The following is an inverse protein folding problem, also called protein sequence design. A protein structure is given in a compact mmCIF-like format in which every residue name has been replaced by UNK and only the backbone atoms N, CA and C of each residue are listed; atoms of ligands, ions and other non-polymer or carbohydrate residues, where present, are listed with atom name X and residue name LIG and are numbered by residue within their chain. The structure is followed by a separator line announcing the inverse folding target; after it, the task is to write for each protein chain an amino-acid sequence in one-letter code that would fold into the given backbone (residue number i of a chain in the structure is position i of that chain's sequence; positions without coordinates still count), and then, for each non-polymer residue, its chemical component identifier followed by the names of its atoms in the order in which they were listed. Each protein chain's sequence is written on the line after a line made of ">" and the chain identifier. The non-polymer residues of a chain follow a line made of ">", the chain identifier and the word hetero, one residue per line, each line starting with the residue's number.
data_IF_923774154226
#
_entry.id   IF_923774154226
#
_cell.length_a   1.000
_cell.length_b   1.000
_cell.length_c   1.000
_cell.angle_alpha   90.00
_cell.angle_beta   90.00
_cell.angle_gamma   90.00
#
_symmetry.space_group_name_H-M   'P 1'
#
loop_
_entity.id
_entity.type
_entity.pdbx_description
1 polymer ?
#
# COMPACT_ATOMS: atom_id res chain seq x y z
N UNK A 1 4.88 -14.88 -34.84
CA UNK A 1 3.70 -15.94 -35.02
C UNK A 1 3.29 -16.22 -33.13
N UNK A 2 3.43 -15.53 -32.15
CA UNK A 2 2.90 -15.58 -30.87
C UNK A 2 1.69 -14.42 -30.94
N UNK A 3 2.12 -13.13 -31.84
CA UNK A 3 0.50 -12.32 -32.04
C UNK A 3 -0.81 -13.05 -32.20
N UNK A 4 0.11 -13.84 -33.10
CA UNK A 4 -1.78 -14.70 -34.08
C UNK A 4 -2.38 -15.59 -33.15
N UNK A 5 -1.42 -15.71 -31.48
CA UNK A 5 -2.47 -16.78 -30.98
C UNK A 5 -3.55 -16.16 -29.63
N UNK A 6 -2.74 -15.22 -29.48
CA UNK A 6 -3.84 -14.45 -28.62
C UNK A 6 -5.46 -13.66 -29.32
N UNK A 7 -5.06 -13.61 -31.12
CA UNK A 7 -6.51 -13.27 -31.38
C UNK A 7 -7.16 -14.57 -31.79
N UNK A 8 -7.05 -15.72 -31.31
CA UNK A 8 -7.66 -16.85 -31.36
C UNK A 8 -8.56 -17.03 -30.56
N UNK A 9 -8.39 -17.08 -29.02
CA UNK A 9 -9.22 -16.79 -28.03
C UNK A 9 -10.08 -15.45 -27.89
N UNK A 10 -9.38 -14.28 -28.11
CA UNK A 10 -10.25 -13.25 -28.09
C UNK A 10 -11.10 -13.55 -29.30
N UNK A 11 -11.40 -13.66 -30.21
CA UNK A 11 -12.43 -13.67 -31.52
C UNK A 11 -13.49 -14.64 -30.71
N UNK A 12 -13.38 -16.01 -30.14
CA UNK A 12 -14.65 -16.79 -29.77
C UNK A 12 -14.74 -15.59 -28.24
N UNK A 13 -14.43 -15.40 -27.69
CA UNK A 13 -14.82 -14.49 -26.58
C UNK A 13 -15.73 -13.22 -26.92
N UNK A 14 -15.31 -12.66 -28.41
CA UNK A 14 -15.47 -11.60 -28.94
C UNK A 14 -17.16 -11.36 -29.85
N UNK A 15 -17.14 -13.33 -30.12
CA UNK A 15 -17.97 -13.84 -30.88
C UNK A 15 -19.06 -13.59 -30.11
N UNK A 16 -19.16 -14.54 -28.32
CA UNK A 16 -20.25 -14.92 -27.51
C UNK A 16 -20.49 -13.30 -27.33
N UNK A 17 -19.58 -12.18 -26.70
CA UNK A 17 -20.59 -10.99 -26.91
C UNK A 17 -21.03 -10.14 -27.86
N UNK A 18 -20.58 -10.10 -29.22
CA UNK A 18 -21.49 -10.04 -30.13
C UNK A 18 -22.56 -10.25 -30.65
N UNK A 19 -22.92 -12.18 -30.16
CA UNK A 19 -23.96 -12.30 -30.70
C UNK A 19 -24.93 -12.03 -29.57
N UNK A 20 -24.61 -11.52 -28.37
CA UNK A 20 -25.41 -11.03 -27.18
C UNK A 20 -26.03 -9.47 -27.37
N UNK A 21 -24.91 -8.92 -27.42
CA UNK A 21 -24.64 -7.28 -27.83
C UNK A 21 -25.71 -6.83 -28.72
N UNK A 22 -25.97 -7.62 -29.83
CA UNK A 22 -27.00 -7.09 -31.13
C UNK A 22 -28.39 -7.08 -30.56
N UNK A 23 -28.87 -7.55 -29.78
CA UNK A 23 -30.33 -7.62 -29.47
C UNK A 23 -30.66 -7.25 -28.06
N UNK A 24 -29.78 -6.08 -27.18
CA UNK A 24 -30.61 -5.49 -25.95
C UNK A 24 -29.13 -4.46 -25.88
N UNK A 25 -29.38 -3.08 -25.65
CA UNK A 25 -28.96 -2.00 -25.28
C UNK A 25 -29.44 -2.29 -23.54
N UNK A 26 -30.04 -3.37 -23.08
CA UNK A 26 -30.42 -3.43 -21.96
C UNK A 26 -29.19 -2.96 -20.46
N UNK A 27 -29.86 -2.43 -20.02
CA UNK A 27 -28.78 -2.31 -18.66
C UNK A 27 -27.84 -3.59 -17.93
N UNK A 28 -27.00 -4.04 -18.47
CA UNK A 28 -26.37 -4.93 -17.78
C UNK A 28 -26.19 -4.77 -16.55
N UNK A 29 -26.43 -5.15 -15.74
CA UNK A 29 -26.41 -5.20 -14.18
C UNK A 29 -24.46 -5.27 -14.02
N UNK A 30 -24.10 -4.15 -13.55
CA UNK A 30 -23.06 -3.73 -13.17
C UNK A 30 -22.27 -5.29 -12.32
N UNK A 31 -22.69 -6.13 -11.73
CA UNK A 31 -22.64 -7.76 -11.62
C UNK A 31 -22.42 -8.49 -12.53
N UNK A 32 -22.88 -8.25 -13.40
CA UNK A 32 -22.84 -8.87 -14.74
C UNK A 32 -21.61 -8.61 -15.52
N UNK A 33 -21.64 -7.47 -15.70
CA UNK A 33 -19.96 -7.01 -15.93
C UNK A 33 -18.80 -7.68 -15.40
N UNK A 34 -19.27 -7.38 -14.25
CA UNK A 34 -18.06 -7.65 -13.28
C UNK A 34 -17.82 -9.05 -13.65
N UNK A 35 -18.28 -10.15 -13.54
CA UNK A 35 -17.92 -11.29 -13.76
C UNK A 35 -17.90 -11.69 -14.96
N UNK A 36 -18.53 -11.33 -15.88
CA UNK A 36 -17.85 -11.33 -17.41
C UNK A 36 -16.47 -10.47 -17.36
N UNK A 37 -16.09 -9.93 -16.63
CA UNK A 37 -14.34 -9.37 -16.88
C UNK A 37 -13.72 -9.78 -15.92
N UNK A 38 -14.21 -10.78 -14.67
CA UNK A 38 -13.26 -11.36 -13.72
C UNK A 38 -13.21 -12.43 -14.31
N UNK A 39 -14.29 -13.54 -15.56
CA UNK A 39 -13.52 -14.58 -16.05
C UNK A 39 -12.82 -14.16 -16.98
N UNK A 40 -13.21 -13.43 -17.80
CA UNK A 40 -11.78 -12.41 -18.91
C UNK A 40 -10.12 -12.48 -18.39
N UNK A 41 -10.42 -12.00 -16.92
CA UNK A 41 -9.03 -11.79 -16.36
C UNK A 41 -8.46 -13.07 -16.17
N UNK A 42 -9.41 -14.17 -15.85
CA UNK A 42 -8.94 -15.47 -15.35
C UNK A 42 -8.36 -16.22 -16.93
N UNK A 43 -8.87 -15.38 -17.99
CA UNK A 43 -8.57 -16.03 -19.18
C UNK A 43 -7.14 -15.51 -19.79
N UNK A 44 -7.18 -14.19 -19.61
CA UNK A 44 -6.43 -13.44 -20.29
C UNK A 44 -5.02 -14.16 -20.05
N UNK A 45 -4.31 -14.36 -21.41
CA UNK A 45 -2.82 -14.58 -21.05
C UNK A 45 -2.22 -13.75 -20.98
N UNK A 46 -0.75 -14.17 -20.05
CA UNK A 46 -0.04 -13.00 -19.14
C UNK A 46 1.20 -13.99 -19.54
N UNK A 47 2.03 -12.97 -19.55
CA UNK A 47 3.53 -13.88 -19.74
C UNK A 47 3.78 -13.96 -18.01
N UNK A 48 3.23 -14.34 -17.37
CA UNK A 48 3.49 -14.81 -16.04
C UNK A 48 4.72 -15.63 -15.88
N UNK A 49 5.79 -15.00 -15.02
CA UNK A 49 6.70 -16.07 -14.50
C UNK A 49 6.70 -17.26 -13.89
N UNK A 50 7.04 -18.70 -14.25
CA UNK A 50 7.20 -19.75 -13.61
C UNK A 50 8.58 -19.68 -13.33
N UNK A 51 8.32 -19.68 -11.80
CA UNK A 51 9.61 -20.30 -11.17
C UNK A 51 10.64 -21.29 -11.18
N UNK A 52 9.86 -22.01 -12.17
CA UNK A 52 10.63 -23.32 -12.18
C UNK A 52 11.56 -22.95 -13.06
N UNK A 53 11.34 -21.66 -14.08
CA UNK A 53 12.33 -21.55 -15.48
C UNK A 53 13.77 -20.49 -14.73
N UNK A 54 13.92 -20.42 -13.64
CA UNK A 54 14.89 -20.80 -12.81
C UNK A 54 15.76 -21.34 -11.86
N UNK A 55 15.04 -22.79 -11.95
CA UNK A 55 15.78 -24.03 -11.29
C UNK A 55 17.38 -23.96 -11.47
N UNK A 56 18.12 -23.63 -12.73
CA UNK A 56 19.34 -23.31 -13.08
C UNK A 56 20.22 -22.56 -12.48
N UNK A 57 19.45 -21.41 -11.55
CA UNK A 57 19.91 -19.84 -11.45
C UNK A 57 19.48 -19.93 -9.76
N UNK A 58 18.47 -20.41 -9.60
CA UNK A 58 18.36 -20.31 -8.20
C UNK A 58 18.39 -21.39 -7.05
N UNK A 59 19.07 -21.61 -5.90
CA UNK A 59 18.76 -22.50 -5.13
C UNK A 59 17.67 -23.17 -4.55
N UNK A 60 17.18 -24.58 -5.03
CA UNK A 60 16.35 -25.38 -4.77
C UNK A 60 15.80 -24.93 -3.23
N UNK A 61 16.65 -25.31 -2.24
CA UNK A 61 16.17 -24.92 -1.03
C UNK A 61 15.54 -23.68 -0.72
N UNK A 62 15.51 -22.59 -1.54
CA UNK A 62 15.49 -21.26 -1.59
C UNK A 62 13.80 -21.30 -2.08
N UNK A 63 13.85 -22.11 -3.26
CA UNK A 63 12.52 -22.12 -3.70
C UNK A 63 12.00 -23.22 -3.56
N UNK A 64 11.88 -23.86 -2.69
CA UNK A 64 10.71 -24.96 -1.46
C UNK A 64 10.37 -24.04 -0.80
N UNK A 65 11.18 -23.10 0.06
CA UNK A 65 10.78 -22.00 1.19
C UNK A 65 9.93 -21.14 0.63
N UNK A 66 9.99 -20.54 -0.85
CA UNK A 66 9.20 -19.50 -1.53
C UNK A 66 7.64 -20.22 -2.06
N UNK A 67 7.64 -21.85 -2.55
CA UNK A 67 6.84 -22.18 -2.47
C UNK A 67 5.82 -22.76 -1.27
N UNK A 68 6.65 -22.92 -0.30
CA UNK A 68 5.81 -23.00 1.10
C UNK A 68 5.21 -21.84 1.72
N UNK A 69 5.74 -20.92 1.26
CA UNK A 69 5.22 -19.29 1.98
C UNK A 69 4.35 -19.22 0.91
N UNK A 70 4.57 -18.85 -0.01
CA UNK A 70 3.30 -18.97 -1.20
C UNK A 70 2.07 -20.17 -0.55
N UNK A 71 2.41 -21.07 -0.77
CA UNK A 71 0.83 -22.28 0.07
C UNK A 71 0.57 -21.35 1.43
N UNK A 72 1.20 -21.21 1.95
CA UNK A 72 0.57 -20.89 3.47
C UNK A 72 -0.09 -18.98 3.18
N UNK A 73 0.22 -18.32 2.33
CA UNK A 73 -0.53 -16.72 2.06
C UNK A 73 -1.55 -17.37 1.23
N UNK A 74 -1.28 -18.11 0.32
CA UNK A 74 -2.49 -18.62 -0.83
C UNK A 74 -3.54 -18.98 0.58
N UNK A 75 -3.41 -19.74 1.88
CA UNK A 75 -4.19 -20.42 2.17
C UNK A 75 -5.24 -19.52 3.20
N UNK A 76 -4.30 -18.04 3.39
CA UNK A 76 -5.28 -16.84 4.30
C UNK A 76 -5.77 -16.41 3.24
N UNK A 77 -5.24 -16.18 2.41
CA UNK A 77 -6.09 -15.21 0.80
C UNK A 77 -7.33 -15.74 0.32
N UNK A 78 -7.00 -17.60 0.83
CA UNK A 78 -8.55 -18.11 -0.29
C UNK A 78 -9.39 -17.96 1.26
N UNK A 79 -9.43 -17.79 2.45
CA UNK A 79 -10.36 -17.93 3.49
C UNK A 79 -10.70 -16.27 3.43
N UNK A 80 -10.21 -15.67 2.72
CA UNK A 80 -10.43 -14.33 3.20
C UNK A 80 -11.59 -13.99 2.10
N UNK A 81 -11.43 -14.13 0.58
CA UNK A 81 -12.34 -15.07 -0.26
C UNK A 81 -13.57 -15.31 0.22
N UNK A 82 -14.10 -15.86 1.15
CA UNK A 82 -15.01 -17.03 1.61
C UNK A 82 -15.69 -15.34 2.03
N UNK A 83 -15.35 -14.40 2.94
CA UNK A 83 -16.28 -13.05 3.03
C UNK A 83 -16.48 -12.16 2.08
N UNK A 84 -18.14 -11.89 1.48
CA UNK A 84 -18.35 -11.27 0.42
C UNK A 84 -17.73 -10.24 0.20
N UNK A 85 -17.62 -9.29 1.34
CA UNK A 85 -16.60 -7.88 1.19
C UNK A 85 -15.34 -8.14 0.24
N UNK A 86 -14.69 -9.21 0.77
CA UNK A 86 -12.85 -9.40 0.41
C UNK A 86 -13.21 -9.80 -1.03
N UNK A 87 -13.96 -10.71 -1.14
CA UNK A 87 -14.45 -11.62 -2.53
C UNK A 87 -14.07 -10.67 -3.85
N UNK A 88 -15.42 -9.28 -3.10
CA UNK A 88 -15.28 -8.60 -4.35
C UNK A 88 -14.59 -7.49 -4.50
N UNK A 89 -13.58 -7.25 -3.67
CA UNK A 89 -12.41 -6.60 -3.10
C UNK A 89 -11.04 -7.28 -4.24
N UNK A 90 -11.27 -8.23 -4.14
CA UNK A 90 -10.22 -9.49 -4.68
C UNK A 90 -10.71 -9.68 -6.29
N UNK A 91 -11.77 -9.17 -6.11
CA UNK A 91 -12.34 -9.84 -8.07
C UNK A 91 -12.00 -8.55 -8.62
N UNK A 92 -12.16 -7.15 -7.92
CA UNK A 92 -12.35 -5.74 -8.84
C UNK A 92 -10.59 -5.77 -9.02
N UNK A 93 -9.84 -5.74 -8.24
CA UNK A 93 -8.26 -6.66 -7.96
C UNK A 93 -7.74 -6.56 -9.10
N UNK A 94 -8.14 -8.02 -9.37
CA UNK A 94 -7.43 -9.15 -10.44
C UNK A 94 -8.34 -8.32 -11.75
N UNK A 95 -9.26 -7.63 -12.54
CA UNK A 95 -9.92 -7.24 -12.94
C UNK A 95 -8.96 -5.64 -13.44
N UNK A 96 -8.63 -5.10 -12.53
CA UNK A 96 -8.20 -3.92 -12.92
C UNK A 96 -6.60 -4.23 -13.62
N UNK A 97 -5.89 -5.83 -12.58
CA UNK A 97 -4.79 -5.99 -13.19
C UNK A 97 -4.56 -6.28 -14.32
N UNK A 98 -5.62 -7.57 -14.61
CA UNK A 98 -5.68 -7.59 -15.80
C UNK A 98 -5.93 -6.50 -17.28
N UNK A 99 -6.67 -6.13 -17.21
CA UNK A 99 -6.89 -4.42 -18.11
C UNK A 99 -5.84 -3.83 -18.01
N UNK A 100 -5.00 -3.51 -16.77
CA UNK A 100 -3.95 -2.12 -16.71
C UNK A 100 -2.46 -2.95 -18.09
N UNK A 101 -2.46 -3.92 -17.63
CA UNK A 101 -1.53 -4.72 -18.41
C UNK A 101 -1.79 -4.92 -19.39
N UNK A 102 -2.49 -5.52 -20.06
CA UNK A 102 -3.43 -5.87 -21.60
C UNK A 102 -3.29 -3.83 -22.15
N UNK A 103 -3.78 -3.24 -21.55
CA UNK A 103 -4.31 -1.69 -22.21
C UNK A 103 -3.17 -1.08 -22.22
N UNK A 104 -1.79 -1.17 -21.38
CA UNK A 104 -0.74 -0.71 -21.38
C UNK A 104 0.16 -1.18 -22.75
N UNK A 105 0.34 -2.85 -22.78
CA UNK A 105 0.26 -3.62 -24.46
C UNK A 105 0.09 -3.04 -25.47
N UNK A 106 -1.53 -3.29 -25.23
CA UNK A 106 -2.49 -2.99 -26.74
C UNK A 106 -2.60 -1.78 -27.39
N UNK A 107 -3.01 -0.83 -26.29
CA UNK A 107 -3.45 0.92 -26.39
C UNK A 107 -2.41 2.28 -25.72
N UNK A 108 -1.22 1.38 -25.67
CA UNK A 108 0.05 2.16 -25.19
C UNK A 108 -0.16 2.79 -24.02
N UNK A 109 -1.28 2.27 -23.00
CA UNK A 109 -1.71 3.59 -22.09
C UNK A 109 -0.39 4.40 -21.28
N UNK A 110 1.09 3.35 -20.95
CA UNK A 110 2.12 4.23 -20.98
C UNK A 110 3.56 4.43 -22.13
N UNK A 111 2.53 4.72 -22.96
CA UNK A 111 3.49 4.37 -24.60
C UNK A 111 3.85 3.51 -24.36
N UNK A 112 4.62 3.85 -26.55
CA UNK A 112 4.63 3.00 -27.76
C UNK A 112 6.28 1.57 -26.79
N UNK A 113 6.62 2.26 -25.72
CA UNK A 113 7.70 1.35 -25.60
C UNK A 113 7.95 1.15 -24.25
N UNK A 114 6.71 0.13 -23.70
CA UNK A 114 6.68 0.02 -22.65
C UNK A 114 5.85 -1.61 -23.08
N UNK A 115 6.22 -2.18 -21.80
CA UNK A 115 5.93 -3.82 -21.98
C UNK A 115 5.90 -4.30 -20.42
N UNK A 116 4.90 -5.03 -20.20
CA UNK A 116 4.75 -5.56 -18.93
C UNK A 116 5.26 -7.02 -18.78
N UNK A 117 5.57 -7.47 -17.56
CA UNK A 117 5.36 -8.62 -17.03
C UNK A 117 4.90 -9.06 -16.11
N UNK A 118 3.94 -9.97 -16.07
CA UNK A 118 3.13 -10.37 -14.42
C UNK A 118 4.12 -11.26 -13.60
N UNK A 119 4.53 -11.08 -12.46
CA UNK A 119 5.70 -11.64 -11.69
C UNK A 119 4.47 -12.55 -11.03
N UNK A 120 5.36 -13.80 -10.69
CA UNK A 120 4.91 -15.22 -9.81
C UNK A 120 4.13 -15.03 -8.54
N UNK A 121 3.65 -15.67 -8.18
CA UNK A 121 2.69 -15.84 -6.82
C UNK A 121 3.49 -15.55 -5.73
N UNK A 122 4.81 -15.86 -5.98
CA UNK A 122 6.06 -15.27 -4.60
C UNK A 122 6.01 -13.87 -4.92
N UNK A 123 6.48 -12.97 -5.68
CA UNK A 123 6.35 -11.54 -6.10
C UNK A 123 5.33 -10.99 -5.75
N UNK A 124 4.28 -11.11 -6.17
CA UNK A 124 2.94 -10.86 -5.78
C UNK A 124 2.86 -10.80 -4.09
N UNK A 125 2.72 -12.23 -3.45
CA UNK A 125 2.61 -12.49 -2.17
C UNK A 125 3.11 -11.72 -1.23
N UNK A 126 4.52 -12.03 -1.35
CA UNK A 126 5.58 -11.58 -0.47
C UNK A 126 6.14 -9.99 -0.79
N UNK A 127 6.07 -9.71 -1.63
CA UNK A 127 6.81 -8.45 -2.13
C UNK A 127 5.45 -7.29 -2.82
N UNK A 128 4.57 -7.80 -2.78
CA UNK A 128 3.24 -6.97 -3.45
C UNK A 128 3.13 -6.26 -4.74
N UNK A 129 3.96 -7.19 -5.42
CA UNK A 129 4.19 -6.44 -6.90
C UNK A 129 3.24 -7.57 -7.92
N UNK A 130 2.70 -7.11 -8.37
CA UNK A 130 1.54 -7.88 -9.28
C UNK A 130 2.16 -8.00 -10.76
N UNK A 131 2.99 -6.92 -11.67
CA UNK A 131 3.88 -6.86 -12.47
C UNK A 131 4.70 -5.67 -12.13
N UNK A 132 5.79 -5.73 -13.23
CA UNK A 132 7.00 -5.01 -13.85
C UNK A 132 6.47 -4.61 -15.13
N UNK A 133 7.06 -3.16 -15.40
CA UNK A 133 7.31 -2.59 -16.70
C UNK A 133 8.79 -2.50 -17.53
N UNK A 134 8.98 -2.70 -18.28
CA UNK A 134 10.09 -2.60 -18.95
C UNK A 134 10.32 -1.66 -20.31
N UNK A 135 11.02 -0.89 -20.16
CA UNK A 135 11.28 0.47 -20.85
C UNK A 135 12.16 0.56 -21.95
N UNK A 136 11.72 0.19 -23.67
CA UNK A 136 12.95 -0.35 -24.62
C UNK A 136 13.12 1.11 -25.41
N UNK A 137 14.29 1.87 -24.87
CA UNK A 137 14.81 2.80 -25.78
C UNK A 137 15.81 2.57 -27.20
N UNK A 138 14.93 3.44 -28.22
CA UNK A 138 15.74 3.33 -29.16
C UNK A 138 16.87 2.25 -29.42
N UNK A 139 16.91 0.91 -29.77
CA UNK A 139 17.53 0.08 -30.12
C UNK A 139 18.38 -0.67 -29.66
N UNK A 140 18.34 -0.73 -28.14
CA UNK A 140 18.78 -2.08 -27.68
C UNK A 140 18.73 -2.01 -25.86
N UNK A 141 18.62 -0.88 -25.43
CA UNK A 141 19.14 -0.72 -23.62
C UNK A 141 17.84 -0.86 -23.36
N UNK A 142 17.21 -2.00 -22.59
CA UNK A 142 15.96 -1.79 -21.94
C UNK A 142 16.41 -1.68 -20.41
N UNK A 143 15.52 -1.26 -19.51
CA UNK A 143 15.45 -0.70 -18.26
C UNK A 143 14.58 -1.10 -17.92
N UNK A 144 14.53 -2.00 -16.45
CA UNK A 144 13.34 -1.83 -15.65
C UNK A 144 12.57 -0.63 -14.90
N UNK A 145 11.54 -0.82 -15.51
CA UNK A 145 10.64 0.71 -14.66
C UNK A 145 10.47 0.95 -13.18
N UNK A 146 9.14 0.66 -13.17
CA UNK A 146 9.07 0.10 -11.89
C UNK A 146 8.16 -1.20 -11.76
N UNK A 147 7.81 -1.18 -10.51
CA UNK A 147 6.81 -2.72 -9.69
C UNK A 147 5.38 -1.58 -9.55
N UNK A 148 4.12 -2.72 -10.07
CA UNK A 148 3.02 -1.99 -9.69
C UNK A 148 2.31 -2.97 -9.10
N UNK A 149 1.56 -2.59 -8.25
CA UNK A 149 0.50 -3.20 -7.49
C UNK A 149 -0.94 -2.00 -7.42
N UNK A 150 -1.45 -2.54 -8.18
CA UNK A 150 -2.84 -2.43 -9.09
C UNK A 150 -4.04 -2.80 -7.98
N UNK A 151 -4.65 -2.13 -7.26
CA UNK A 151 -5.55 -1.87 -6.06
C UNK A 151 -6.84 -1.37 -6.36
N UNK A 152 -7.67 -2.30 -5.66
CA UNK A 152 -9.10 -1.43 -5.70
C UNK A 152 -9.48 -1.45 -3.97
N UNK A 153 -9.83 -0.34 -3.27
CA UNK A 153 -10.62 -0.20 -1.92
C UNK A 153 -10.43 1.10 -1.08
N UNK A 154 -10.55 1.09 -0.11
CA UNK A 154 -10.42 2.36 1.04
C UNK A 154 -9.40 2.63 1.14
N UNK A 155 -9.44 4.19 1.83
CA UNK A 155 -8.33 4.86 1.48
C UNK A 155 -7.47 4.28 2.92
N UNK A 156 -7.26 3.93 3.61
CA UNK A 156 -6.66 3.16 4.71
C UNK A 156 -5.93 1.81 3.55
N UNK A 157 -6.34 1.65 3.56
CA UNK A 157 -5.85 0.43 2.36
C UNK A 157 -4.15 1.26 1.50
N UNK A 158 -4.82 2.04 0.63
CA UNK A 158 -3.85 2.95 0.09
C UNK A 158 -2.18 3.59 0.51
N UNK A 159 -3.13 4.27 1.88
CA UNK A 159 -1.91 4.44 3.23
C UNK A 159 -0.96 3.42 3.61
N UNK A 160 -1.62 2.14 3.59
CA UNK A 160 -1.14 1.29 4.16
C UNK A 160 -0.07 0.74 3.32
N UNK A 161 -0.36 0.65 2.03
CA UNK A 161 0.87 0.32 1.14
C UNK A 161 1.74 1.26 0.77
N UNK A 162 1.15 2.79 0.92
CA UNK A 162 2.56 3.55 0.56
C UNK A 162 3.19 3.87 1.85
N UNK A 163 2.67 3.44 3.22
CA UNK A 163 3.39 3.52 3.86
C UNK A 163 4.76 2.73 4.24
N UNK A 164 4.22 1.25 3.15
CA UNK A 164 5.16 -0.19 3.33
C UNK A 164 6.68 0.79 2.40
N UNK A 165 5.91 1.20 0.97
CA UNK A 165 6.99 1.85 0.49
C UNK A 165 7.72 3.03 1.19
N UNK A 166 7.47 3.77 1.96
CA UNK A 166 8.61 4.76 2.85
C UNK A 166 9.30 3.85 3.62
N UNK A 167 9.11 3.19 4.03
CA UNK A 167 9.66 2.31 5.34
C UNK A 167 11.03 1.77 4.37
N UNK A 168 10.80 1.47 3.24
CA UNK A 168 11.55 0.56 2.25
C UNK A 168 12.57 1.98 2.01
N UNK A 169 12.07 2.68 1.47
CA UNK A 169 13.02 4.15 1.44
C UNK A 169 13.89 4.22 2.52
N UNK A 170 12.94 4.10 3.86
CA UNK A 170 14.08 4.50 4.86
C UNK A 170 15.20 3.63 5.57
N UNK A 171 15.26 2.19 4.68
CA UNK A 171 16.40 1.45 4.78
C UNK A 171 17.19 1.39 3.68
N UNK A 172 17.27 2.53 2.76
CA UNK A 172 17.84 2.54 1.41
C UNK A 172 17.78 1.48 0.76
N UNK A 173 16.39 0.94 0.37
CA UNK A 173 15.88 0.01 -0.07
C UNK A 173 14.57 0.72 -0.96
N UNK A 174 14.59 0.02 -2.26
CA UNK A 174 13.15 -0.08 -3.10
C UNK A 174 12.39 -1.43 -3.04
N UNK A 175 11.26 -1.66 -3.55
CA UNK A 175 11.06 -2.50 -4.62
C UNK A 175 11.80 -4.22 -4.93
N UNK A 176 11.74 -5.39 -5.03
CA UNK A 176 12.40 -6.87 -5.32
C UNK A 176 11.44 -7.08 -6.19
N UNK A 177 12.25 -8.18 -7.18
CA UNK A 177 11.25 -9.08 -7.93
C UNK A 177 12.45 -10.19 -7.90
N UNK A 178 12.25 -11.57 -7.24
CA UNK A 178 13.11 -12.51 -6.99
C UNK A 178 13.28 -12.98 -8.41
N UNK A 179 12.00 -13.60 -9.39
CA UNK A 179 11.94 -14.38 -10.43
C UNK A 179 11.94 -12.82 -11.32
N UNK A 180 12.75 -12.56 -11.71
CA UNK A 180 12.78 -11.55 -12.20
C UNK A 180 13.33 -11.75 -14.19
N UNK A 181 12.76 -11.54 -15.71
CA UNK A 181 13.11 -12.01 -16.68
C UNK A 181 13.03 -10.83 -17.68
N UNK A 182 14.00 -10.08 -17.89
CA UNK A 182 13.54 -9.31 -19.22
C UNK A 182 13.25 -9.91 -20.31
N UNK A 183 12.08 -9.13 -21.39
CA UNK A 183 11.14 -9.69 -22.16
C UNK A 183 12.26 -10.90 -23.12
N UNK A 184 13.64 -10.38 -23.71
CA UNK A 184 14.08 -11.12 -24.86
C UNK A 184 15.02 -12.29 -23.85
N UNK A 185 14.48 -12.52 -22.45
CA UNK A 185 15.26 -13.20 -21.58
C UNK A 185 16.98 -13.15 -21.74
N UNK A 186 17.31 -12.09 -22.19
CA UNK A 186 18.97 -11.99 -21.98
C UNK A 186 19.37 -11.82 -20.48
N UNK A 187 18.25 -11.05 -19.41
CA UNK A 187 18.93 -11.06 -17.89
C UNK A 187 17.94 -12.21 -17.51
N UNK A 188 18.45 -12.84 -16.51
CA UNK A 188 17.09 -13.50 -15.70
C UNK A 188 18.04 -13.40 -13.96
N UNK A 189 16.88 -13.33 -12.98
CA UNK A 189 17.60 -13.54 -11.87
C UNK A 189 16.34 -12.95 -10.24
N UNK A 190 17.38 -12.20 -9.64
CA UNK A 190 17.00 -11.23 -8.95
C UNK A 190 17.21 -10.39 -9.09
N UNK A 191 16.39 -8.92 -9.31
CA UNK A 191 16.31 -7.88 -9.64
C UNK A 191 16.00 -6.84 -8.38
N UNK A 192 16.79 -6.02 -7.50
CA UNK A 192 16.26 -5.26 -6.76
C UNK A 192 16.31 -3.74 -7.18
N UNK A 193 16.13 -2.90 -5.99
CA UNK A 193 15.72 -0.99 -6.38
C UNK A 193 14.67 -0.55 -7.39
N UNK A 194 13.72 -1.34 -7.66
CA UNK A 194 12.77 -1.00 -8.63
C UNK A 194 11.95 -0.52 -7.92
N UNK A 195 11.38 1.30 -8.25
CA UNK A 195 9.89 2.28 -7.39
C UNK A 195 9.24 1.20 -7.43
N UNK A 196 8.20 1.47 -6.51
CA UNK A 196 7.22 0.51 -6.56
C UNK A 196 6.24 1.10 -6.72
N UNK A 197 5.24 1.04 -7.20
CA UNK A 197 3.94 2.18 -7.38
C UNK A 197 2.68 1.38 -7.26
N UNK A 198 1.80 2.20 -6.25
CA UNK A 198 0.81 1.62 -6.08
C UNK A 198 -0.89 2.46 -7.22
N UNK A 199 -1.15 1.44 -7.99
CA UNK A 199 -2.52 2.37 -8.81
C UNK A 199 -3.55 1.75 -8.10
N UNK A 200 -4.54 2.76 -7.52
CA UNK A 200 -5.40 2.56 -6.60
C UNK A 200 -6.73 3.24 -7.89
N UNK A 201 -7.71 2.62 -8.66
CA UNK A 201 -8.75 3.09 -8.94
C UNK A 201 -10.34 3.13 -8.42
N UNK A 202 -11.33 3.90 -8.06
CA UNK A 202 -12.61 3.96 -7.70
C UNK A 202 -13.51 2.76 -8.07
N UNK A 203 -14.50 2.15 -7.45
CA UNK A 203 -14.86 1.01 -7.85
C UNK A 203 -15.57 1.58 -9.43
N UNK A 204 -16.22 2.61 -9.50
CA UNK A 204 -17.02 3.10 -10.52
C UNK A 204 -15.83 2.87 -11.84
N UNK A 205 -14.59 3.65 -11.64
CA UNK A 205 -14.10 3.46 -12.73
C UNK A 205 -13.77 2.13 -13.61
N UNK A 206 -13.16 0.78 -12.40
CA UNK A 206 -12.99 -0.48 -12.94
C UNK A 206 -14.38 -0.76 -13.16
N UNK A 207 -15.48 -0.82 -13.11
CA UNK A 207 -16.92 -1.17 -13.39
C UNK A 207 -16.78 -0.38 -15.06
N UNK A 208 -16.91 0.91 -15.29
CA UNK A 208 -16.89 1.44 -16.58
C UNK A 208 -15.49 1.35 -17.22
N UNK A 209 -14.34 0.81 -17.48
CA UNK A 209 -13.33 -0.18 -18.34
C UNK A 209 -13.51 -1.18 -18.27
N UNK A 210 -14.33 -2.03 -17.41
CA UNK A 210 -14.54 -3.51 -17.24
C UNK A 210 -15.54 -3.14 -18.27
N UNK A 211 -16.79 -2.50 -18.39
CA UNK A 211 -17.84 -2.67 -19.62
C UNK A 211 -17.17 -2.49 -20.92
N UNK A 212 -16.37 -1.77 -20.93
CA UNK A 212 -15.79 -1.42 -22.48
C UNK A 212 -14.48 -2.38 -22.28
N UNK A 213 -14.19 -3.47 -21.89
CA UNK A 213 -13.30 -4.46 -21.94
C UNK A 213 -14.03 -5.54 -22.11
N UNK A 214 -14.94 -5.95 -21.98
CA UNK A 214 -16.19 -7.49 -21.87
C UNK A 214 -16.66 -6.84 -23.69
N UNK A 215 -16.93 -5.57 -24.15
CA UNK A 215 -17.28 -5.45 -24.93
C UNK A 215 -16.80 -5.50 -26.30
N UNK A 216 -15.31 -5.19 -26.17
CA UNK A 216 -14.16 -5.30 -26.86
C UNK A 216 -13.70 -3.75 -27.77
N UNK A 217 -14.58 -2.94 -27.01
CA UNK A 217 -14.38 -1.58 -27.30
C UNK A 217 -12.98 -0.54 -27.24
N UNK A 218 -12.29 -1.68 -27.91
CA UNK A 218 -10.57 -0.99 -27.64
C UNK A 218 -10.25 0.51 -28.54
N UNK A 219 -10.96 1.41 -28.88
CA UNK A 219 -10.65 2.03 -29.44
C UNK A 219 -11.41 3.46 -28.40
N UNK A 220 -12.56 2.87 -27.92
CA UNK A 220 -12.95 3.93 -26.52
C UNK A 220 -11.98 3.47 -25.30
N UNK A 221 -11.27 2.29 -24.93
CA UNK A 221 -10.07 1.85 -24.11
C UNK A 221 -9.27 2.69 -24.34
N UNK A 222 -9.15 2.87 -25.12
CA UNK A 222 -7.46 3.79 -25.75
C UNK A 222 -7.64 5.53 -25.82
N UNK A 223 -8.92 5.23 -26.24
CA UNK A 223 -9.22 7.04 -25.62
C UNK A 223 -10.04 7.59 -24.03
N UNK A 224 -9.43 5.76 -23.28
CA UNK A 224 -10.30 6.67 -21.98
C UNK A 224 -9.63 7.58 -20.78
N UNK A 225 -10.39 8.44 -20.09
CA UNK A 225 -9.34 9.72 -19.72
C UNK A 225 -8.50 8.90 -18.31
N UNK A 226 -8.77 7.39 -18.02
CA UNK A 226 -8.42 6.67 -17.10
C UNK A 226 -7.10 6.97 -17.01
N UNK A 227 -6.34 6.77 -18.54
CA UNK A 227 -4.70 6.12 -18.87
C UNK A 227 -4.32 7.95 -18.31
N UNK A 228 -4.52 8.45 -18.38
CA UNK A 228 -4.60 10.33 -18.23
C UNK A 228 -4.04 10.09 -16.35
N UNK A 229 -5.08 9.73 -16.09
CA UNK A 229 -5.02 9.53 -14.49
C UNK A 229 -4.04 8.80 -13.79
N UNK A 230 -3.89 7.20 -14.60
CA UNK A 230 -3.25 6.53 -14.17
C UNK A 230 -1.29 6.84 -14.42
N UNK A 231 -1.54 7.67 -15.20
CA UNK A 231 0.38 8.39 -15.90
C UNK A 231 0.46 9.19 -14.97
N UNK A 232 -0.54 10.09 -14.81
CA UNK A 232 -0.37 11.08 -13.12
C UNK A 232 0.13 10.68 -12.35
N UNK A 233 -0.81 9.26 -11.73
CA UNK A 233 -0.68 8.63 -10.41
C UNK A 233 0.65 7.87 -10.09
N UNK A 234 1.41 8.03 -11.85
CA UNK A 234 2.44 7.29 -11.51
C UNK A 234 4.02 8.54 -10.99
N UNK A 235 3.33 9.54 -11.89
CA UNK A 235 4.74 10.95 -11.75
C UNK A 235 4.47 11.32 -10.50
N UNK A 236 3.14 11.28 -9.88
CA UNK A 236 3.00 11.96 -8.49
C UNK A 236 3.69 11.17 -7.07
N UNK A 237 3.88 9.73 -7.51
CA UNK A 237 4.26 9.05 -6.74
C UNK A 237 5.95 8.67 -6.58
N UNK A 238 6.31 9.02 -8.00
CA UNK A 238 7.86 8.99 -8.36
C UNK A 238 8.30 10.29 -7.77
N UNK A 239 7.62 11.19 -8.04
CA UNK A 239 8.47 12.64 -7.57
C UNK A 239 8.29 12.59 -6.15
N UNK A 240 7.18 12.36 -5.08
CA UNK A 240 6.93 12.21 -3.89
C UNK A 240 7.96 11.29 -3.96
N UNK A 241 8.49 10.08 -4.00
CA UNK A 241 9.76 9.33 -3.48
C UNK A 241 10.69 9.66 -3.89
N UNK A 242 11.12 10.52 -4.88
CA UNK A 242 12.13 11.01 -5.24
C UNK A 242 12.51 12.42 -4.11
N UNK A 243 11.51 12.90 -3.64
CA UNK A 243 11.92 14.11 -2.61
C UNK A 243 12.14 13.60 -0.99
N UNK A 244 11.17 12.99 -0.64
CA UNK A 244 11.59 11.48 0.44
C UNK A 244 13.11 11.23 0.17
N UNK A 245 13.32 10.12 -0.70
CA UNK A 245 15.12 10.49 -1.00
C UNK A 245 15.69 11.32 -1.10
N UNK A 246 15.50 12.55 -1.40
CA UNK A 246 16.62 13.46 -1.23
C UNK A 246 16.63 14.48 0.62
N UNK A 247 15.54 14.11 0.97
CA UNK A 247 15.45 14.57 2.89
C UNK A 247 16.11 13.42 3.26
N UNK A 248 16.07 11.99 3.33
CA UNK A 248 17.06 11.01 3.55
C UNK A 248 18.77 10.92 3.23
N UNK A 249 18.63 11.61 2.30
CA UNK A 249 20.07 12.06 1.46
C UNK A 249 20.90 13.24 2.41
N UNK A 250 20.57 14.32 2.39
CA UNK A 250 20.20 15.55 3.40
C UNK A 250 20.81 15.16 4.48
N UNK A 251 19.93 13.98 5.20
CA UNK A 251 20.04 13.60 6.95
C UNK A 251 21.19 12.86 7.04
N UNK A 252 22.26 12.10 5.77
CA UNK A 252 23.32 11.87 5.94
C UNK A 252 23.41 9.96 6.06
N UNK A 253 21.42 9.37 5.00
CA UNK A 253 21.83 8.34 5.26
C UNK A 253 21.97 8.17 3.34
N UNK A 254 23.66 7.34 3.75
CA UNK A 254 24.60 7.29 2.81
C UNK A 254 23.64 6.34 1.15
N UNK A 255 22.72 5.23 1.75
CA UNK A 255 22.33 4.97 0.74
C UNK A 255 20.79 5.43 0.01
N UNK A 256 20.79 6.88 0.34
CA UNK A 256 19.39 7.44 -0.46
C UNK A 256 20.16 7.60 -1.74
N UNK A 257 21.42 8.30 -1.93
CA UNK A 257 21.96 8.62 -3.18
C UNK A 257 21.38 7.84 -4.17
N UNK A 258 22.22 6.66 -4.42
CA UNK A 258 21.53 5.31 -4.77
C UNK A 258 19.96 5.36 -5.29
N UNK A 259 18.87 5.41 -4.37
CA UNK A 259 17.42 5.78 -4.55
C UNK A 259 16.93 7.16 -5.38
N UNK A 260 17.81 8.00 -5.05
CA UNK A 260 17.47 9.22 -5.89
C UNK A 260 17.68 9.29 -7.50
N UNK A 261 19.14 8.54 -7.59
CA UNK A 261 19.14 8.24 -8.92
C UNK A 261 18.41 7.51 -10.02
N UNK A 262 17.95 6.24 -9.55
CA UNK A 262 17.02 5.26 -9.57
C UNK A 262 15.31 6.35 -9.93
N UNK A 263 14.98 6.78 -9.28
CA UNK A 263 13.92 7.32 -9.01
C UNK A 263 13.73 9.08 -9.95
N UNK A 264 15.01 9.69 -9.88
CA UNK A 264 15.39 10.60 -10.88
C UNK A 264 14.93 9.74 -12.15
N UNK A 265 15.63 8.84 -12.83
CA UNK A 265 15.88 8.44 -14.08
C UNK A 265 14.24 7.58 -14.47
N UNK A 266 13.83 7.27 -13.29
CA UNK A 266 12.16 6.75 -13.86
C UNK A 266 11.09 8.04 -13.98
N UNK A 267 11.54 8.83 -12.93
CA UNK A 267 9.99 10.20 -13.07
C UNK A 267 10.44 10.99 -14.76
N UNK A 268 12.05 10.72 -14.75
CA UNK A 268 12.20 11.98 -16.30
C UNK A 268 11.17 10.78 -17.85
N UNK A 269 11.94 9.43 -17.28
CA UNK A 269 11.13 8.43 -18.33
C UNK A 269 9.66 9.19 -18.34
N UNK A 270 8.82 8.95 -17.28
CA UNK A 270 7.10 9.14 -16.92
C UNK A 270 6.65 10.66 -17.45
N UNK A 271 7.34 11.66 -17.58
CA UNK A 271 7.37 13.06 -17.54
C UNK A 271 7.78 13.20 -19.39
N UNK A 272 8.11 12.32 -20.11
CA UNK A 272 8.41 12.11 -21.35
C UNK A 272 7.56 11.36 -22.27
N UNK A 273 6.58 10.84 -21.16
CA UNK A 273 5.24 9.52 -21.98
C UNK A 273 4.09 10.93 -21.77
N UNK A 274 3.74 11.23 -20.41
CA UNK A 274 2.76 12.36 -20.07
C UNK A 274 2.86 13.69 -21.25
N UNK A 275 4.16 14.12 -21.34
CA UNK A 275 4.14 15.26 -22.55
C UNK A 275 4.25 14.79 -23.90
N UNK A 276 4.15 13.59 -24.52
CA UNK A 276 3.74 13.02 -25.82
C UNK A 276 2.07 12.67 -25.31
N UNK A 277 1.43 12.87 -24.12
CA UNK A 277 -0.16 11.97 -24.59
C UNK A 277 -0.66 13.73 -24.35
N UNK A 278 -0.65 14.70 -24.17
CA UNK A 278 -1.02 16.04 -23.29
C UNK A 278 -1.53 16.58 -24.84
N UNK A 279 -1.21 16.12 -26.16
CA UNK A 279 -1.92 17.03 -27.38
C UNK A 279 -3.18 17.04 -27.45
N UNK A 280 -3.71 16.12 -26.41
CA UNK A 280 -5.29 15.88 -26.71
C UNK A 280 -6.51 16.46 -25.79
N UNK A 281 -5.78 17.16 -24.98
CA UNK A 281 -6.53 17.33 -23.45
C UNK A 281 -8.06 17.86 -23.70
N UNK A 282 -9.39 17.23 -23.24
CA UNK A 282 -10.77 17.33 -22.30
C UNK A 282 -9.91 17.59 -20.68
N UNK A 283 -10.14 18.93 -20.08
CA UNK A 283 -10.48 18.76 -18.36
C UNK A 283 -11.30 17.73 -18.34
N UNK A 284 -10.62 16.37 -17.52
CA UNK A 284 -11.31 15.24 -16.83
C UNK A 284 -10.86 15.78 -15.26
N UNK A 285 -11.70 15.92 -14.63
CA UNK A 285 -11.16 15.80 -12.85
C UNK A 285 -11.83 14.91 -11.92
N UNK A 286 -10.92 13.90 -11.86
CA UNK A 286 -10.98 12.84 -10.67
C UNK A 286 -10.71 12.78 -9.82
N UNK A 287 -11.84 13.00 -8.73
CA UNK A 287 -11.69 12.82 -7.01
C UNK A 287 -10.85 12.08 -6.65
N UNK A 288 -10.40 10.79 -7.01
CA UNK A 288 -10.03 9.61 -6.72
C UNK A 288 -8.69 10.14 -6.97
N UNK A 289 -8.08 10.62 -7.84
CA UNK A 289 -6.67 10.84 -8.15
C UNK A 289 -6.07 12.16 -7.35
N UNK A 290 -7.37 12.78 -6.53
CA UNK A 290 -6.81 13.59 -5.74
C UNK A 290 -6.50 13.39 -4.89
N UNK A 291 -7.27 12.32 -4.00
CA UNK A 291 -7.26 11.48 -2.78
C UNK A 291 -5.71 10.76 -3.06
N UNK A 292 -5.22 10.22 -3.66
CA UNK A 292 -3.91 9.50 -3.92
C UNK A 292 -2.77 10.10 -3.74
N UNK A 293 -3.05 11.47 -4.49
CA UNK A 293 -1.60 12.58 -4.91
C UNK A 293 -1.61 13.20 -3.27
N UNK A 294 -3.01 13.62 -2.39
CA UNK A 294 -2.94 14.30 -0.87
C UNK A 294 -2.07 13.36 -0.42
N UNK A 295 -2.35 11.38 -0.63
CA UNK A 295 -1.91 11.08 0.54
C UNK A 295 0.14 10.23 0.30
N UNK A 296 0.25 10.49 -1.39
CA UNK A 296 1.56 10.67 -1.68
C UNK A 296 2.16 11.66 -0.76
N UNK A 297 1.69 13.12 -1.02
CA UNK A 297 2.50 14.19 -0.79
C UNK A 297 2.64 13.88 1.34
N UNK A 298 1.07 13.55 1.60
CA UNK A 298 1.25 13.65 3.24
C UNK A 298 2.41 12.02 3.65
N UNK A 299 2.28 11.03 2.93
CA UNK A 299 3.23 10.54 3.52
C UNK A 299 4.59 10.32 2.69
N UNK A 300 5.01 10.95 2.21
CA UNK A 300 6.72 11.35 1.38
C UNK A 300 6.88 12.77 1.76
N UNK A 301 6.38 13.63 2.46
CA UNK A 301 6.45 14.82 2.89
C UNK A 301 8.18 14.64 3.69
N UNK A 302 9.15 15.62 2.86
CA UNK A 302 10.23 15.89 3.38
C UNK A 302 10.39 15.46 5.12
N UNK A 303 9.67 16.01 5.94
CA UNK A 303 10.02 16.37 7.58
C UNK A 303 9.32 15.06 7.88
N UNK A 304 9.20 13.56 7.29
CA UNK A 304 8.71 12.23 7.75
C UNK A 304 9.85 12.15 8.19
N UNK A 305 10.67 12.64 6.94
CA UNK A 305 12.19 11.77 7.37
C UNK A 305 13.01 12.42 8.47
N UNK A 306 12.22 13.29 9.40
CA UNK A 306 12.96 13.60 10.70
C UNK A 306 12.28 11.95 11.57
N UNK A 307 11.80 11.14 11.17
CA UNK A 307 11.18 10.19 11.91
C UNK A 307 11.27 8.88 11.92
N UNK A 308 12.72 8.72 11.18
CA UNK A 308 12.82 7.88 10.68
C UNK A 308 13.18 6.85 11.82
N UNK A 309 13.79 7.15 12.67
CA UNK A 309 14.45 6.57 14.14
C UNK A 309 12.56 6.34 15.34
N UNK A 310 12.08 7.47 14.98
CA UNK A 310 11.28 6.77 15.68
C UNK A 310 10.08 5.37 15.11
N UNK A 311 9.86 5.76 13.91
CA UNK A 311 9.25 4.80 13.23
C UNK A 311 9.57 3.59 13.28
N UNK A 312 10.89 3.30 13.19
CA UNK A 312 11.91 1.80 13.41
C UNK A 312 11.51 1.65 14.60
N UNK A 313 11.38 2.05 15.90
CA UNK A 313 10.87 2.16 17.03
C UNK A 313 9.58 1.59 17.29
N UNK A 314 8.87 2.23 16.78
CA UNK A 314 7.85 1.74 16.58
C UNK A 314 7.27 0.36 15.79
N UNK A 315 7.82 0.00 14.91
CA UNK A 315 7.35 -1.25 13.98
C UNK A 315 8.40 -2.33 15.05
N UNK A 316 9.73 -2.23 15.55
CA UNK A 316 10.28 -3.20 16.94
C UNK A 316 9.15 -3.15 17.83
N UNK A 317 8.78 -2.23 18.47
CA UNK A 317 7.63 -2.29 19.47
C UNK A 317 6.46 -3.13 18.90
N UNK A 318 5.77 -2.85 17.42
CA UNK A 318 4.88 -3.90 16.99
C UNK A 318 5.14 -5.20 16.73
N UNK A 319 6.33 -5.61 16.23
CA UNK A 319 6.84 -6.57 16.16
C UNK A 319 6.90 -7.19 17.21
N UNK A 320 7.51 -7.12 18.39
CA UNK A 320 7.92 -7.65 19.67
C UNK A 320 6.27 -8.00 20.60
N UNK A 321 5.15 -7.03 20.44
CA UNK A 321 4.29 -7.07 20.61
C UNK A 321 3.35 -8.29 19.87
N UNK A 322 3.92 -8.88 19.18
CA UNK A 322 3.20 -9.45 17.96
C UNK A 322 3.78 -10.87 18.36
N UNK A 323 5.02 -11.10 19.01
CA UNK A 323 5.73 -11.86 19.43
C UNK A 323 5.33 -12.19 20.77
N UNK A 324 4.70 -11.79 21.83
CA UNK A 324 4.62 -11.17 23.46
C UNK A 324 5.62 -10.96 23.76
N UNK A 325 6.79 -10.29 23.13
CA UNK A 325 8.17 -9.96 23.88
C UNK A 325 7.79 -8.69 24.58
N UNK A 326 8.85 -8.38 25.85
CA UNK A 326 9.30 -6.95 26.37
C UNK A 326 9.22 -6.27 25.11
N UNK A 327 8.35 -4.61 25.93
CA UNK A 327 8.56 -3.84 25.01
C UNK A 327 9.19 -2.34 25.79
N UNK A 328 9.07 -2.61 26.46
CA UNK A 328 9.50 -1.27 28.12
C UNK A 328 10.50 -0.32 27.46
N UNK A 329 11.89 -0.77 27.19
CA UNK A 329 13.07 -0.08 26.96
C UNK A 329 13.01 0.59 25.54
N UNK A 330 12.18 -0.19 24.41
CA UNK A 330 11.57 0.86 23.03
C UNK A 330 11.04 1.57 23.38
N UNK A 331 9.62 1.24 24.30
CA UNK A 331 8.72 2.33 24.20
C UNK A 331 9.02 3.86 25.53
N UNK A 332 10.14 3.45 26.15
CA UNK A 332 10.58 4.51 26.76
C UNK A 332 11.82 5.47 26.08
N UNK A 333 12.43 4.96 25.21
CA UNK A 333 13.12 5.13 23.89
C UNK A 333 12.35 6.06 22.67
N UNK A 334 11.58 5.41 22.29
CA UNK A 334 10.63 5.97 21.79
C UNK A 334 9.89 7.36 22.09
N UNK A 335 9.37 7.48 23.28
CA UNK A 335 8.75 8.58 24.32
C UNK A 335 10.18 9.44 24.58
N UNK A 336 11.16 9.55 24.64
CA UNK A 336 11.67 10.03 24.85
C UNK A 336 12.54 10.82 23.37
N UNK A 337 12.60 10.34 22.10
CA UNK A 337 12.54 10.97 20.96
C UNK A 337 11.70 11.84 20.37
N UNK A 338 10.05 11.59 21.01
CA UNK A 338 9.11 12.15 20.57
C UNK A 338 8.82 13.77 21.27
N UNK A 339 9.14 13.44 22.72
CA UNK A 339 9.44 14.07 23.47
C UNK A 339 11.06 15.98 23.07
N UNK A 340 12.23 14.93 22.38
CA UNK A 340 12.98 15.61 21.64
C UNK A 340 12.52 16.69 20.51
N UNK A 341 11.92 16.02 19.88
CA UNK A 341 11.13 16.70 18.33
C UNK A 341 10.10 17.46 19.28
N UNK A 342 9.26 17.40 19.99
CA UNK A 342 8.48 18.55 20.33
C UNK A 342 9.18 20.03 21.23
N UNK A 343 10.28 19.33 21.69
CA UNK A 343 10.80 20.64 22.43
C UNK A 343 11.82 21.08 20.63
N UNK A 344 12.21 20.73 20.01
CA UNK A 344 12.84 21.51 18.82
C UNK A 344 11.99 22.07 18.23
N UNK A 345 10.25 21.59 18.20
CA UNK A 345 9.35 22.07 17.17
C UNK A 345 8.91 23.28 17.94
N UNK A 346 8.88 23.36 19.29
CA UNK A 346 8.56 24.75 20.57
C UNK A 346 9.91 25.60 19.63
N UNK A 347 10.85 25.24 19.90
CA UNK A 347 12.05 26.22 19.61
C UNK A 347 12.40 27.06 18.49
N UNK A 348 11.45 26.15 17.19
CA UNK A 348 11.59 26.96 15.54
C UNK A 348 10.43 27.43 16.13
N UNK A 349 9.44 27.55 16.55
CA UNK A 349 8.35 28.61 16.36
C UNK A 349 8.29 29.42 17.50
N UNK A 350 9.42 29.76 18.69
CA UNK A 350 9.76 30.73 19.50
C UNK A 350 10.80 31.55 18.17
N UNK A 351 11.23 31.25 17.59
CA UNK A 351 12.59 32.19 17.48
C UNK A 351 11.78 32.52 15.39
N UNK A 352 11.08 32.20 15.01
CA UNK A 352 9.75 32.72 13.86
C UNK A 352 8.81 33.59 14.31
N UNK A 353 8.55 33.82 15.61
CA UNK A 353 7.86 34.83 15.94
C UNK A 353 8.53 36.04 16.99
N UNK A 354 9.68 36.25 16.45
CA UNK A 354 10.22 37.74 16.96
C UNK A 354 10.30 38.84 16.16
N UNK A 355 8.25 38.85 16.03
CA UNK A 355 7.87 40.24 15.60
C UNK A 355 8.22 40.84 17.19
N UNK A 356 8.70 42.75 17.51
CA UNK A 356 8.76 42.92 18.61
C UNK A 356 7.54 42.83 19.36
N UNK A 357 7.20 42.57 20.24
CA UNK A 357 5.73 42.62 20.99
C UNK A 357 4.87 43.89 20.82
N UNK A 358 4.11 44.29 20.42
CA UNK A 358 3.24 45.95 20.90
C UNK A 358 2.38 45.42 21.55
N UNK A 359 2.44 46.98 22.47
CA UNK A 359 2.47 47.41 23.99
C UNK A 359 1.40 46.23 24.10
N UNK A 360 0.32 45.82 23.32
CA UNK A 360 -0.61 45.20 23.70
C UNK A 360 -0.88 43.90 24.09
N UNK A 361 0.09 43.18 23.67
CA UNK A 361 0.27 41.65 24.12
C UNK A 361 1.12 41.02 25.63
N UNK A 362 1.87 42.27 25.61
CA UNK A 362 2.22 41.86 27.61
C UNK A 362 1.12 41.66 28.55
N UNK A 363 0.18 41.71 28.41
CA UNK A 363 -1.02 41.82 29.60
C UNK A 363 -1.93 40.12 29.38
N UNK A 364 -1.55 39.30 28.82
CA UNK A 364 -2.50 38.34 28.43
C UNK A 364 -1.36 37.00 28.83
N UNK A 365 -0.05 37.09 29.27
CA UNK A 365 0.77 35.95 29.12
C UNK A 365 0.81 35.30 30.81
N UNK A 366 0.19 36.18 31.55
CA UNK A 366 0.57 35.79 33.46
C UNK A 366 -0.36 35.12 33.86
N UNK A 367 -1.15 34.21 33.28
CA UNK A 367 -2.51 33.18 34.09
C UNK A 367 -2.65 31.98 33.00
N UNK A 368 -1.74 30.81 33.22
CA UNK A 368 -2.58 29.63 33.45
C UNK A 368 -1.60 28.55 33.88
N UNK A 369 -1.10 28.17 34.77
CA UNK A 369 -0.51 27.27 35.76
C UNK A 369 -1.60 26.34 35.86
N UNK A 370 -1.88 25.32 34.90
CA UNK A 370 -2.67 24.29 35.52
C UNK A 370 -2.27 23.15 36.53
N UNK A 371 -2.82 22.35 37.59
CA UNK A 371 -1.83 21.66 37.92
C UNK A 371 -2.60 20.15 37.90
N UNK A 372 -1.45 19.46 37.49
CA UNK A 372 -1.21 17.81 37.17
C UNK A 372 -2.01 17.00 37.86
N UNK A 373 -3.28 16.85 37.81
CA UNK A 373 -3.82 15.90 38.62
C UNK A 373 -3.22 14.59 37.95
N UNK A 374 -2.41 13.91 38.85
CA UNK A 374 -2.13 12.45 38.71
C UNK A 374 -3.24 11.30 38.30
N UNK A 375 -3.76 10.82 37.11
CA UNK A 375 -5.01 10.22 36.66
C UNK A 375 -5.48 8.84 37.73
N UNK A 376 -5.90 9.10 38.19
CA UNK A 376 -7.11 7.85 39.49
C UNK A 376 -6.84 6.16 38.37
N UNK A 377 -5.72 5.05 39.05
CA UNK A 377 -6.05 4.31 38.08
C UNK A 377 -7.31 3.36 39.09
N UNK A 378 -8.52 2.24 37.93
CA UNK A 378 -9.20 2.24 39.15
C UNK A 378 -8.62 0.74 39.38
N UNK A 379 -9.08 0.47 40.37
CA UNK A 379 -8.65 -1.01 41.68
C UNK A 379 -9.78 -2.31 41.19
N UNK A 380 -9.56 -3.59 40.89
CA UNK A 380 -10.37 -4.50 40.00
C UNK A 380 -11.41 -4.40 40.89
N UNK A 381 -11.72 -3.78 42.28
CA UNK A 381 -12.95 -3.73 42.90
C UNK A 381 -13.91 -2.87 42.18
N UNK A 382 -13.21 -1.54 42.19
CA UNK A 382 -14.13 -0.37 41.28
C UNK A 382 -14.54 -1.14 40.07
N UNK A 383 -14.05 -1.35 38.83
CA UNK A 383 -14.17 -1.63 37.68
C UNK A 383 -15.56 -2.78 38.18
N UNK A 384 -15.02 -4.23 38.94
CA UNK A 384 -16.51 -4.84 39.07
C UNK A 384 -18.15 -4.41 39.60
N UNK A 385 -17.92 -3.55 40.37
CA UNK A 385 -18.71 -2.86 40.89
C UNK A 385 -19.60 -1.93 39.68
N UNK A 386 -18.72 -1.28 39.27
CA UNK A 386 -18.84 -0.84 37.76
C UNK A 386 -19.78 -1.58 37.01
N UNK A 387 -18.94 -2.77 36.60
CA UNK A 387 -19.59 -3.61 35.44
C UNK A 387 -20.97 -4.25 36.16
N UNK A 388 -21.27 -4.67 37.31
CA UNK A 388 -21.86 -5.05 37.99
C UNK A 388 -23.16 -4.11 37.74
N UNK A 389 -23.40 -2.27 38.43
CA UNK A 389 -23.91 -1.52 38.06
C UNK A 389 -24.45 -1.74 35.97
N UNK A 390 -23.57 -1.53 35.43
CA UNK A 390 -24.11 -1.70 34.10
C UNK A 390 -24.78 -2.76 33.70
N UNK A 391 -24.58 -4.24 34.31
CA UNK A 391 -25.47 -5.18 34.01
C UNK A 391 -26.64 -5.30 34.39
N UNK A 392 -27.24 -4.22 35.49
CA UNK A 392 -28.54 -4.26 36.13
C UNK A 392 -29.29 -3.24 34.87
N UNK A 393 -28.11 -2.45 34.30
CA UNK A 393 -29.04 -1.16 33.23
C UNK A 393 -28.76 -1.96 32.38
N UNK A 394 -28.35 -2.91 31.56
CA UNK A 394 -28.37 -3.59 30.42
C UNK A 394 -30.17 -3.92 29.67
N UNK A 395 -30.80 -4.09 30.84
CA UNK A 395 -32.24 -4.51 30.57
C UNK A 395 -32.91 -3.31 29.80
N UNK A 396 -32.40 -1.91 29.80
CA UNK A 396 -32.60 -0.54 28.65
C UNK A 396 -32.31 -1.18 26.85
N UNK A 397 -31.92 -1.71 26.79
CA UNK A 397 -31.31 -1.58 25.67
C UNK A 397 -30.65 -0.83 24.79
N UNK A 398 -29.61 0.05 25.81
CA UNK A 398 -28.81 1.14 25.66
C UNK A 398 -27.83 0.86 25.12
N UNK A 399 -27.50 1.01 23.92
CA UNK A 399 -26.01 0.72 22.81
C UNK A 399 -24.79 1.02 23.84
N UNK A 400 -25.25 2.17 24.68
CA UNK A 400 -23.62 3.20 25.43
C UNK A 400 -23.66 2.33 26.37
N UNK A 401 -24.48 1.53 26.78
CA UNK A 401 -24.44 0.55 28.02
C UNK A 401 -23.60 -0.63 27.46
N UNK A 402 -23.40 -1.26 26.34
CA UNK A 402 -23.17 -1.92 25.80
C UNK A 402 -21.49 -1.90 25.67
N UNK A 403 -21.01 -0.95 24.87
CA UNK A 403 -20.08 0.10 24.87
C UNK A 403 -19.11 -0.20 26.09
N UNK A 404 -19.89 0.60 26.64
CA UNK A 404 -19.21 0.85 28.17
C UNK A 404 -18.61 -0.70 29.16
N UNK A 405 -19.41 -1.68 28.68
CA UNK A 405 -19.59 -3.07 29.06
C UNK A 405 -18.32 -3.49 28.34
N UNK A 406 -18.00 -3.22 27.29
CA UNK A 406 -16.82 -3.88 26.26
C UNK A 406 -15.37 -3.06 26.80
N UNK A 407 -15.49 -1.66 26.90
CA UNK A 407 -14.61 -0.62 27.46
C UNK A 407 -13.68 -1.64 29.09
N UNK A 408 -15.14 -1.86 30.26
CA UNK A 408 -14.52 -2.80 31.00
C UNK A 408 -14.01 -3.91 31.09
N UNK A 409 -15.13 -4.93 29.75
CA UNK A 409 -13.80 -6.20 29.56
C UNK A 409 -12.70 -6.23 29.36
N UNK A 410 -12.27 -5.30 28.53
CA UNK A 410 -10.62 -4.72 28.16
C UNK A 410 -10.05 -4.49 29.37
N UNK A 411 -10.95 -3.67 30.21
CA UNK A 411 -9.71 -2.95 31.20
C UNK A 411 -9.48 -4.59 32.44
N UNK A 412 -10.27 -5.40 32.54
CA UNK A 412 -10.11 -7.00 32.94
C UNK A 412 -9.21 -7.71 32.71
N UNK A 413 -9.16 -7.73 31.21
CA UNK A 413 -8.17 -8.51 30.81
C UNK A 413 -6.67 -7.88 30.82
N UNK A 414 -6.95 -6.51 30.86
CA UNK A 414 -5.52 -5.89 31.14
C UNK A 414 -5.02 -6.60 32.49
N UNK A 415 -5.65 -5.90 33.76
CA UNK A 415 -5.76 -6.39 35.09
C UNK A 415 -4.97 -7.73 35.33
N UNK A 416 -6.06 -8.45 34.86
CA UNK A 416 -5.26 -10.06 34.73
C UNK A 416 -4.48 -10.34 34.20
N UNK A 417 -3.31 -9.75 33.32
CA UNK A 417 -2.30 -10.23 32.44
C UNK A 417 -1.42 -9.12 33.55
N UNK A 418 -1.46 -8.12 34.12
CA UNK A 418 -0.53 -7.09 34.73
C UNK A 418 -0.61 -8.44 36.38
N UNK A 419 -1.91 -8.50 36.85
CA UNK A 419 -1.13 -9.71 37.94
C UNK A 419 -0.91 -10.89 37.81
N UNK A 420 -0.89 -11.55 36.60
CA UNK A 420 0.30 -12.46 36.42
C UNK A 420 1.64 -12.47 36.15
N UNK A 421 2.03 -11.33 35.63
CA UNK A 421 3.04 -10.72 35.12
C UNK A 421 3.64 -10.33 36.60
N UNK A 422 2.93 -9.71 37.55
CA UNK A 422 3.57 -10.00 38.79
C UNK A 422 3.99 -10.86 39.58
N UNK A 423 3.05 -11.82 40.02
CA UNK A 423 3.00 -13.16 40.15
C UNK A 423 4.16 -14.40 39.72
N UNK A 424 4.44 -13.48 38.40
CA UNK A 424 5.71 -14.29 38.07
C UNK A 424 6.85 -13.85 38.30
N UNK A 425 7.09 -12.27 38.31
CA UNK A 425 8.26 -11.70 39.09
C UNK A 425 8.42 -11.95 40.32
N UNK A 426 7.19 -12.18 41.58
CA UNK A 426 7.69 -12.48 42.65
C UNK A 426 7.69 -13.76 42.78
N UNK A 427 7.54 -15.07 41.90
CA UNK A 427 8.15 -16.18 41.93
C UNK A 427 9.36 -16.27 41.67
N UNK A 428 10.13 -15.38 40.77
CA UNK A 428 11.25 -15.50 40.27
C UNK A 428 12.29 -14.80 41.47
N UNK A 429 11.68 -14.00 41.84
CA UNK A 429 12.17 -13.56 43.20
C UNK A 429 12.90 -14.29 44.58
N UNK A 430 11.53 -15.10 44.14
CA UNK A 430 11.83 -16.12 45.58
C UNK A 430 12.46 -17.71 45.24
N UNK A 431 12.72 -17.83 43.80
CA UNK A 431 13.26 -18.55 43.99
C UNK A 431 14.45 -18.72 42.05
N UNK A 432 15.50 -17.59 42.69
CA UNK A 432 16.45 -17.08 41.72
C UNK A 432 17.31 -17.98 40.94
N UNK A 433 17.40 -19.27 41.36
CA UNK A 433 18.08 -20.20 40.91
C UNK A 433 17.55 -21.59 40.19
N UNK A 434 16.09 -21.64 39.58
CA UNK A 434 15.35 -22.15 38.62
C UNK A 434 15.35 -21.81 37.54
#
# INVERSE_FOLDING_TARGET
>A
MERVRADQHFRVAQEVAIQKGKEGKELESDQVVLEAAYKKALQTETDVIDPKDFEDIVDPNIMRAHAQEVAYLRGIFDRQKEHPETAEVHMLGKILEAIVIEQIELNEWLGANVNTQQTCEFDDYCNGIDFVTEFNQDGATRHVGFAIDATHGKQQAIQLKLEKIRSQLNRGELGEVFYFQTIDKSTQGRKRFIPKIVLALEKQHVIDIARLWVRGEQKALAEHPIKQILVREIIDQLAGQLEYAHALEQRGNTKASKLVDVLASQLEAMKRIDSSQQKSETQFVDRGAETIGYSVKKIFAPENADRIEEQELELQIAKKRKKRLPTFDLEKKLNLLKSQRQNKQTSERSSEKSTPPTKAEKAIVETQAVPEKKAHVPTRKELSERYQKLMQKRRSGDKSVLEEMRFLEREFQRLNVLNRAIDVATKNKQNPAA
#
